data_IF_026787425699
#
_entry.id   IF_026787425699
#
_cell.length_a   1.000
_cell.length_b   1.000
_cell.length_c   1.000
_cell.angle_alpha   90.00
_cell.angle_beta   90.00
_cell.angle_gamma   90.00
#
_symmetry.space_group_name_H-M   'P 1'
#
loop_
_entity.id
_entity.type
_entity.pdbx_description
1 polymer ?
#
# COMPACT_ATOMS: atom_id res chain seq x y z
N UNK A 1 15.14 17.31 -10.29
CA UNK A 1 14.50 16.53 -10.12
C UNK A 1 14.30 15.89 -8.56
N UNK A 2 13.76 16.45 -7.54
CA UNK A 2 13.80 15.89 -6.15
C UNK A 2 12.67 15.08 -6.13
N UNK A 3 12.73 13.96 -6.45
CA UNK A 3 11.41 12.63 -6.03
C UNK A 3 11.11 12.89 -4.56
N UNK A 4 10.28 13.04 -4.30
CA UNK A 4 9.88 13.36 -2.44
C UNK A 4 9.58 11.94 -2.18
N UNK A 5 10.19 11.60 -1.66
CA UNK A 5 10.26 10.08 -1.20
C UNK A 5 9.65 9.86 -0.17
N UNK A 6 8.36 9.83 0.08
CA UNK A 6 7.15 9.89 1.16
C UNK A 6 7.24 8.69 2.30
N UNK A 7 7.89 7.32 1.53
CA UNK A 7 8.63 5.97 2.25
C UNK A 7 9.68 5.94 2.20
N UNK A 8 10.47 5.70 3.37
CA UNK A 8 11.90 5.15 3.21
C UNK A 8 11.98 3.62 2.99
N UNK A 9 12.21 3.03 1.94
CA UNK A 9 12.35 1.64 1.76
C UNK A 9 14.07 0.95 1.47
N UNK A 10 14.53 0.40 2.88
CA UNK A 10 15.38 -0.09 2.36
C UNK A 10 15.97 -1.16 1.26
N UNK A 11 16.94 -0.78 1.34
CA UNK A 11 17.61 -1.22 -0.48
C UNK A 11 17.69 -2.72 -0.83
N UNK A 12 17.16 -3.62 0.05
CA UNK A 12 17.37 -5.19 0.21
C UNK A 12 15.65 -5.29 0.29
N UNK A 13 15.13 -4.38 -0.03
CA UNK A 13 13.56 -4.53 -0.15
C UNK A 13 12.78 -4.05 -1.32
N UNK A 14 12.52 -4.78 -1.74
CA UNK A 14 11.50 -4.50 -3.00
C UNK A 14 9.80 -4.52 -3.02
N UNK A 15 9.30 -4.00 -3.70
CA UNK A 15 7.56 -3.99 -3.56
C UNK A 15 7.35 -5.58 -3.65
N UNK A 16 7.90 -6.25 -5.18
CA UNK A 16 7.43 -7.60 -4.97
C UNK A 16 7.60 -8.55 -4.00
N UNK A 17 8.84 -8.27 -2.73
CA UNK A 17 8.62 -9.35 -1.74
C UNK A 17 7.72 -8.91 -1.12
N UNK A 18 6.61 -8.23 -1.03
CA UNK A 18 5.66 -8.13 -0.07
C UNK A 18 4.68 -9.13 0.01
N UNK A 19 4.52 -9.72 -1.58
CA UNK A 19 4.02 -10.81 -2.44
C UNK A 19 2.48 -10.66 -2.36
N UNK A 20 2.03 -9.41 -2.38
CA UNK A 20 0.54 -8.99 -2.30
C UNK A 20 -0.51 -10.04 -2.77
N UNK A 21 -1.87 -10.47 -2.45
CA UNK A 21 -2.35 -11.26 -2.38
C UNK A 21 -4.17 -10.99 -2.45
N UNK A 22 -4.80 -10.88 -3.19
CA UNK A 22 -6.23 -11.06 -2.76
C UNK A 22 -6.75 -12.59 -2.16
N UNK A 23 -7.42 -12.00 -1.04
CA UNK A 23 -8.13 -13.12 -0.65
C UNK A 23 -9.50 -13.17 -1.42
N UNK A 24 -9.50 -14.20 -1.70
CA UNK A 24 -10.70 -14.97 -2.37
C UNK A 24 -11.86 -14.73 -1.79
N UNK A 25 -11.49 -15.45 -0.67
CA UNK A 25 -13.06 -15.17 0.25
C UNK A 25 -13.53 -14.18 1.09
N UNK A 26 -12.73 -13.49 1.83
CA UNK A 26 -12.62 -12.44 2.84
C UNK A 26 -12.72 -10.89 2.22
N UNK A 27 -12.10 -10.93 0.96
CA UNK A 27 -12.52 -9.01 0.27
C UNK A 27 -11.12 -8.90 0.84
N UNK A 28 -10.00 -9.16 1.73
CA UNK A 28 -9.05 -8.69 2.15
C UNK A 28 -7.81 -9.26 1.32
N UNK A 29 -6.54 -8.58 1.99
CA UNK A 29 -5.65 -8.68 1.06
C UNK A 29 -4.18 -9.16 2.27
N UNK A 30 -3.68 -10.18 1.48
CA UNK A 30 -2.61 -10.40 2.30
C UNK A 30 -1.41 -10.07 1.93
N UNK A 31 -0.18 -10.35 2.38
CA UNK A 31 1.14 -9.81 2.10
C UNK A 31 1.56 -10.63 3.26
N UNK A 32 3.65 -10.32 3.01
CA UNK A 32 4.17 -10.92 3.70
C UNK A 32 4.59 -10.51 5.21
N UNK A 33 4.33 -10.43 6.17
CA UNK A 33 4.68 -9.64 7.31
C UNK A 33 5.96 -9.28 7.89
N UNK A 34 6.88 -9.76 7.63
CA UNK A 34 8.39 -9.67 7.90
C UNK A 34 8.81 -8.39 6.77
N UNK A 35 8.06 -9.09 5.80
CA UNK A 35 8.30 -7.73 4.19
C UNK A 35 8.05 -6.49 4.84
N UNK A 36 6.86 -6.37 5.21
CA UNK A 36 6.39 -4.80 5.44
C UNK A 36 6.63 -4.79 7.07
N UNK A 37 7.19 -6.04 8.30
CA UNK A 37 7.73 -4.89 9.69
C UNK A 37 8.78 -4.30 9.08
N UNK A 38 9.99 -4.74 8.20
CA UNK A 38 10.98 -3.94 8.20
C UNK A 38 10.66 -2.60 7.71
N UNK A 39 10.43 -2.45 6.18
CA UNK A 39 9.73 -1.00 5.87
C UNK A 39 9.04 -0.33 6.95
N UNK A 40 8.37 -0.91 7.99
CA UNK A 40 8.00 0.24 8.87
C UNK A 40 8.99 0.45 9.59
N UNK A 41 9.82 -0.48 10.29
CA UNK A 41 10.99 -0.09 10.84
C UNK A 41 11.45 0.83 10.45
N UNK A 42 12.14 0.68 9.34
CA UNK A 42 12.86 1.81 8.22
C UNK A 42 12.05 3.35 8.48
N UNK A 43 10.53 3.42 8.59
CA UNK A 43 10.07 4.49 8.94
C UNK A 43 9.38 5.11 10.27
N UNK A 44 10.16 4.02 11.21
CA UNK A 44 9.98 4.47 12.68
C UNK A 44 8.52 4.21 12.87
N UNK A 45 7.86 2.93 12.26
CA UNK A 45 6.46 2.85 12.43
C UNK A 45 5.71 1.84 13.42
N UNK A 46 5.05 1.88 14.18
CA UNK A 46 4.64 0.91 14.79
C UNK A 46 3.42 -0.28 14.21
N UNK A 47 3.49 -1.38 14.46
CA UNK A 47 2.77 -2.42 13.44
C UNK A 47 1.27 -1.88 14.22
N UNK A 48 1.60 -1.91 15.43
CA UNK A 48 0.27 -2.52 16.70
C UNK A 48 -0.48 -0.94 16.28
N UNK A 49 -0.36 0.47 16.23
CA UNK A 49 -0.24 1.68 16.29
C UNK A 49 -0.65 1.88 15.19
N UNK A 50 -0.06 1.05 13.65
CA UNK A 50 -0.72 1.15 12.37
C UNK A 50 -2.04 0.39 11.99
N UNK A 51 -2.11 -0.86 13.02
CA UNK A 51 -2.83 -1.68 12.50
C UNK A 51 -4.41 -0.98 13.46
N UNK A 52 -3.87 -0.48 14.43
CA UNK A 52 -5.19 0.12 14.95
C UNK A 52 -5.59 1.25 14.78
N UNK A 53 -5.31 2.24 13.61
CA UNK A 53 -4.98 3.49 13.18
C UNK A 53 -5.49 2.92 12.03
N UNK A 54 -5.82 1.17 10.87
CA UNK A 54 -6.18 0.83 10.12
C UNK A 54 -5.52 1.78 8.75
N UNK A 55 -3.97 1.58 8.81
CA UNK A 55 -2.74 2.27 8.17
C UNK A 55 -2.61 2.12 7.42
N UNK A 56 -2.80 0.65 7.46
CA UNK A 56 -1.68 -0.39 6.70
C UNK A 56 -2.24 -0.15 5.14
N UNK A 57 -3.30 -0.25 5.21
CA UNK A 57 -3.36 -0.03 3.38
C UNK A 57 -3.32 1.00 2.32
N UNK A 58 -2.75 2.28 3.65
CA UNK A 58 -2.75 3.67 3.05
C UNK A 58 -1.01 3.49 2.85
N UNK A 59 -0.30 2.92 3.63
CA UNK A 59 1.07 2.23 3.84
C UNK A 59 1.29 1.94 2.59
N UNK A 60 0.83 0.78 2.31
CA UNK A 60 0.99 -0.60 1.31
C UNK A 60 0.02 0.41 -0.49
N UNK A 61 -0.21 1.31 -0.40
CA UNK A 61 -0.66 2.18 -1.84
C UNK A 61 0.55 3.18 -1.89
N UNK A 62 1.19 3.86 -0.71
CA UNK A 62 2.03 5.17 -0.85
C UNK A 62 3.50 4.48 -1.57
N UNK A 63 3.88 3.06 -0.78
CA UNK A 63 4.73 2.43 -1.33
C UNK A 63 4.94 2.04 -2.49
N UNK A 64 3.62 1.19 -2.60
CA UNK A 64 3.39 0.93 -4.36
C UNK A 64 3.46 1.92 -5.79
N UNK A 65 2.87 3.27 -4.90
CA UNK A 65 3.53 4.29 -5.70
C UNK A 65 5.03 5.13 -6.06
N UNK A 66 5.57 4.82 -5.08
CA UNK A 66 7.19 5.18 -4.69
C UNK A 66 8.06 4.06 -5.83
N UNK A 67 7.31 2.87 -5.58
CA UNK A 67 7.72 1.73 -6.85
C UNK A 67 7.43 2.19 -7.83
N UNK A 68 6.77 2.67 -8.19
CA UNK A 68 5.90 3.01 -9.89
C UNK A 68 7.02 3.84 -10.35
N UNK A 69 6.75 4.83 -9.68
CA UNK A 69 7.56 6.23 -9.97
C UNK A 69 8.81 6.28 -10.48
N UNK A 70 9.85 4.84 -9.28
CA UNK A 70 11.02 4.33 -9.60
C UNK A 70 11.07 3.63 -10.22
N UNK A 71 9.99 3.43 -11.97
CA UNK A 71 10.14 2.48 -13.05
C UNK A 71 9.77 0.60 -12.50
N UNK A 72 9.36 0.77 -11.04
CA UNK A 72 8.57 -0.56 -11.09
C UNK A 72 8.13 -1.70 -11.92
N UNK A 73 7.67 -2.63 -11.46
CA UNK A 73 6.72 -3.31 -12.75
C UNK A 73 5.12 -3.17 -11.96
N UNK A 74 3.83 -3.63 -12.81
CA UNK A 74 2.53 -3.03 -12.41
C UNK A 74 2.68 -4.33 -11.31
N UNK A 75 1.61 -4.09 -10.55
CA UNK A 75 0.94 -5.46 -9.69
C UNK A 75 -0.35 -5.37 -9.27
N UNK A 76 -0.88 -6.30 -10.44
CA UNK A 76 -2.30 -6.63 -10.43
C UNK A 76 -3.34 -6.05 -9.11
N UNK A 77 -2.86 -6.48 -7.56
CA UNK A 77 -3.67 -6.54 -6.66
C UNK A 77 -3.64 -5.23 -6.23
N UNK A 78 -2.44 -4.42 -6.42
CA UNK A 78 -2.31 -3.06 -5.71
C UNK A 78 -3.00 -2.27 -6.63
N UNK A 79 -3.06 -2.29 -7.83
CA UNK A 79 -4.15 -1.42 -8.91
C UNK A 79 -5.60 -1.68 -8.75
N UNK A 80 -5.62 -2.54 -8.02
CA UNK A 80 -7.06 -3.22 -8.04
C UNK A 80 -7.79 -2.38 -6.43
N UNK A 81 -6.13 -2.42 -5.99
CA UNK A 81 -7.42 -1.82 -4.46
C UNK A 81 -7.52 -0.33 -4.94
N UNK A 82 -6.27 0.61 -5.45
CA UNK A 82 -6.44 1.75 -5.66
C UNK A 82 -7.78 1.93 -6.53
N UNK A 83 -8.01 1.18 -7.04
CA UNK A 83 -9.19 1.70 -8.01
C UNK A 83 -10.53 1.44 -7.21
N UNK A 84 -10.54 0.39 -6.39
CA UNK A 84 -11.68 0.05 -5.44
C UNK A 84 -11.93 1.19 -4.80
N UNK A 85 -10.68 1.80 -4.41
CA UNK A 85 -10.68 2.96 -3.33
C UNK A 85 -11.12 4.32 -4.08
N UNK A 86 -10.70 4.62 -5.22
CA UNK A 86 -11.33 5.85 -5.69
C UNK A 86 -12.59 5.54 -6.25
N UNK A 87 -13.13 4.59 -6.68
CA UNK A 87 -14.32 4.21 -6.75
C UNK A 87 -15.47 4.54 -5.57
N UNK A 88 -15.02 4.15 -4.29
CA UNK A 88 -15.85 4.24 -3.03
C UNK A 88 -15.50 5.88 -2.66
N UNK A 89 -14.46 6.03 -3.33
CA UNK A 89 -14.64 7.62 -2.90
C UNK A 89 -15.66 8.52 -3.69
N UNK A 90 -15.49 7.97 -5.41
CA UNK A 90 -16.56 8.59 -6.10
C UNK A 90 -18.42 8.86 -5.85
N UNK A 91 -18.67 7.18 -5.37
CA UNK A 91 -19.86 7.11 -4.62
C UNK A 91 -20.19 7.33 -3.32
N UNK A 92 -19.37 8.18 -2.80
CA UNK A 92 -19.64 8.98 -1.56
C UNK A 92 -20.06 10.77 -1.67
N UNK A 93 -20.27 11.15 -3.01
CA UNK A 93 -20.57 12.43 -3.40
C UNK A 93 -22.30 11.78 -3.23
N UNK A 94 -23.19 12.76 -2.47
CA UNK A 94 -24.29 12.72 -2.50
C UNK A 94 -24.70 13.30 -3.95
N UNK A 95 -25.38 12.51 -4.59
CA UNK A 95 -26.67 12.98 -5.60
C UNK A 95 -27.03 14.51 -5.42
N UNK A 96 -26.37 15.86 -5.78
CA UNK A 96 -26.69 17.00 -5.77
C UNK A 96 -28.23 17.08 -6.32
N UNK A 97 -29.13 16.69 -5.81
CA UNK A 97 -30.41 17.10 -6.31
C UNK A 97 -30.92 18.95 -6.48
#
# INVERSE_FOLDING_TARGET
MTASRLIVIPDDVKFENLNLRRDPERKHIRYDDAVLLKVLEANHLDLDEMTRDNAIGGFIITWYMEHRQAGGKDDAVAEQIIAEVLDAQQRSLPDLD
#
